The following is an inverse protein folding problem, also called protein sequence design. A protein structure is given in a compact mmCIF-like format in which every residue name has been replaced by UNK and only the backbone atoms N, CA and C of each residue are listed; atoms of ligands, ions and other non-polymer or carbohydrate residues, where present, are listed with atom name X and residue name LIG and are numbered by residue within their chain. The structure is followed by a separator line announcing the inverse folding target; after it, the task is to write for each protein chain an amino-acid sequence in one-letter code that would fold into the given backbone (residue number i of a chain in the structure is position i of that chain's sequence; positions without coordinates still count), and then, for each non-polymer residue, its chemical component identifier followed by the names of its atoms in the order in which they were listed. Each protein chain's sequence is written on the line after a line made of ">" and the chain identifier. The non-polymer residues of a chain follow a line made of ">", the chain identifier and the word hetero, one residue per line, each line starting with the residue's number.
data_IF_996722943845
#
_entry.id   IF_996722943845
#
_cell.length_a   1.000
_cell.length_b   1.000
_cell.length_c   1.000
_cell.angle_alpha   90.00
_cell.angle_beta   90.00
_cell.angle_gamma   90.00
#
_symmetry.space_group_name_H-M   'P 1'
#
loop_
_entity.id
_entity.type
_entity.pdbx_description
1 polymer ?
#
# COMPACT_ATOMS: atom_id res chain seq x y z
N UNK A 1 -5.88 32.67 19.82
CA UNK A 1 -4.58 33.05 20.33
C UNK A 1 -4.77 32.78 21.57
N UNK A 2 -4.95 31.82 22.23
CA UNK A 2 -4.62 31.65 23.56
C UNK A 2 -3.19 30.36 23.47
N UNK A 3 -2.12 30.67 24.13
CA UNK A 3 -0.96 30.03 24.12
C UNK A 3 -0.96 29.84 25.29
N UNK A 4 -0.97 28.10 25.99
CA UNK A 4 -0.84 27.85 27.26
C UNK A 4 -0.08 27.03 27.36
N UNK A 5 1.42 27.35 28.02
CA UNK A 5 2.84 26.82 27.90
C UNK A 5 2.47 25.68 29.46
N UNK A 6 3.11 24.56 29.03
CA UNK A 6 2.76 23.74 30.67
C UNK A 6 4.23 23.11 30.39
N UNK A 7 5.33 24.26 31.50
CA UNK A 7 6.20 23.30 31.69
C UNK A 7 6.17 22.26 32.69
N UNK A 8 6.93 21.15 32.23
CA UNK A 8 6.53 19.60 33.85
C UNK A 8 8.54 19.41 33.49
N UNK A 9 9.23 19.76 34.65
CA UNK A 9 9.90 18.91 35.00
C UNK A 9 10.71 18.25 34.99
N UNK A 10 12.29 18.71 34.40
CA UNK A 10 13.32 18.06 35.38
C UNK A 10 13.24 16.52 35.64
N UNK A 11 13.51 15.46 35.14
CA UNK A 11 14.02 14.07 36.34
C UNK A 11 15.35 14.13 35.35
N UNK A 12 16.88 14.25 36.80
CA UNK A 12 18.16 13.81 36.09
C UNK A 12 17.59 11.96 36.63
N UNK A 13 18.16 11.35 35.65
CA UNK A 13 18.80 9.76 35.71
C UNK A 13 20.14 9.78 35.03
N UNK A 14 20.92 9.18 36.06
CA UNK A 14 22.37 9.12 35.66
C UNK A 14 22.50 7.15 35.65
N UNK A 15 23.00 6.55 35.20
CA UNK A 15 23.17 5.43 35.17
C UNK A 15 24.31 4.60 33.89
N UNK A 16 25.47 4.48 34.58
CA UNK A 16 26.41 3.56 34.05
C UNK A 16 26.72 2.64 33.20
N UNK A 17 27.64 3.27 32.15
CA UNK A 17 28.83 2.54 31.17
C UNK A 17 28.92 0.55 31.67
N UNK A 18 28.29 -0.25 30.72
CA UNK A 18 29.11 -1.53 30.87
C UNK A 18 30.03 -1.92 29.67
N UNK A 19 31.04 -1.91 29.37
CA UNK A 19 31.83 -2.30 28.44
C UNK A 19 31.91 -3.75 28.54
N UNK A 20 32.50 -4.71 27.17
CA UNK A 20 32.57 -6.19 27.57
C UNK A 20 32.29 -6.82 25.66
N UNK A 21 33.48 -6.82 25.31
CA UNK A 21 34.49 -7.28 24.50
C UNK A 21 34.35 -8.50 23.95
N UNK A 22 34.42 -8.64 22.98
CA UNK A 22 35.30 -9.79 21.98
C UNK A 22 34.74 -11.20 21.74
N UNK A 23 34.48 -11.65 20.62
CA UNK A 23 34.27 -13.33 20.40
C UNK A 23 35.00 -12.84 19.09
N UNK A 24 36.44 -13.64 19.54
CA UNK A 24 37.42 -14.29 18.14
C UNK A 24 36.50 -15.22 17.63
N UNK A 25 36.52 -15.44 15.96
CA UNK A 25 36.29 -16.37 15.20
C UNK A 25 37.48 -16.47 14.68
N UNK A 26 38.15 -16.75 14.64
CA UNK A 26 39.44 -17.13 13.26
C UNK A 26 38.78 -18.90 12.45
N UNK A 27 38.61 -18.86 11.19
CA UNK A 27 38.34 -20.17 10.96
C UNK A 27 38.43 -19.82 9.84
N UNK A 28 39.54 -20.28 8.54
CA UNK A 28 39.08 -21.03 7.33
C UNK A 28 39.49 -20.42 6.81
N UNK A 29 40.58 -20.57 5.88
CA UNK A 29 41.57 -20.17 4.91
C UNK A 29 41.03 -21.07 3.11
N UNK A 30 40.75 -20.57 2.06
CA UNK A 30 41.28 -20.81 0.92
C UNK A 30 40.57 -22.19 0.33
N UNK A 31 40.97 -21.88 -1.42
CA UNK A 31 40.84 -20.77 -2.20
C UNK A 31 39.77 -22.39 -2.98
N UNK A 32 38.66 -21.71 -4.51
CA UNK A 32 39.16 -22.27 -5.20
C UNK A 32 37.74 -21.96 -6.13
N UNK A 33 38.03 -21.02 -7.36
CA UNK A 33 37.34 -21.03 -8.63
C UNK A 33 36.88 -22.01 -9.33
N UNK A 34 35.41 -22.43 -9.41
CA UNK A 34 35.23 -23.79 -10.23
C UNK A 34 33.90 -22.68 -10.86
N UNK A 35 33.87 -22.71 -12.14
CA UNK A 35 32.68 -22.13 -13.15
C UNK A 35 31.75 -23.70 -13.10
N UNK A 36 30.91 -23.83 -13.23
CA UNK A 36 30.26 -24.28 -14.05
C UNK A 36 28.95 -24.00 -14.87
N UNK A 37 29.76 -24.06 -16.34
CA UNK A 37 28.45 -24.36 -17.14
C UNK A 37 29.29 -25.11 -18.53
N UNK A 38 28.80 -25.66 -19.62
CA UNK A 38 26.81 -25.74 -19.25
C UNK A 38 26.78 -27.52 -19.41
N UNK A 39 25.93 -28.28 -19.25
CA UNK A 39 25.33 -29.40 -19.95
C UNK A 39 23.82 -29.14 -20.41
N UNK A 40 23.03 -29.32 -21.41
CA UNK A 40 21.37 -29.74 -21.05
C UNK A 40 21.16 -30.83 -21.29
N UNK A 41 20.57 -31.43 -20.39
CA UNK A 41 19.76 -32.63 -20.56
C UNK A 41 18.29 -32.69 -20.19
N UNK A 42 18.21 -33.18 -21.54
CA UNK A 42 16.42 -33.26 -22.16
C UNK A 42 16.26 -34.27 -21.07
N UNK A 43 14.99 -34.16 -20.64
CA UNK A 43 14.37 -35.47 -20.18
C UNK A 43 12.41 -34.53 -20.63
N UNK A 44 12.09 -35.15 -21.50
CA UNK A 44 10.37 -34.99 -21.77
C UNK A 44 9.77 -36.05 -21.10
N UNK A 45 8.78 -35.63 -20.25
CA UNK A 45 7.44 -36.23 -19.69
C UNK A 45 6.63 -36.14 -20.34
N UNK A 46 5.96 -36.44 -21.12
CA UNK A 46 4.81 -36.09 -21.69
C UNK A 46 3.73 -36.18 -21.12
N UNK A 47 3.02 -35.19 -20.52
CA UNK A 47 2.01 -35.01 -19.25
C UNK A 47 0.64 -34.62 -20.43
N UNK A 48 -0.05 -35.57 -20.19
CA UNK A 48 -1.40 -35.61 -20.98
C UNK A 48 -2.25 -34.50 -20.40
N UNK A 49 -2.01 -33.54 -21.75
CA UNK A 49 -2.83 -31.95 -21.27
C UNK A 49 -4.22 -32.26 -20.70
N UNK A 50 -4.77 -31.39 -20.03
CA UNK A 50 -6.01 -30.97 -19.77
C UNK A 50 -6.95 -30.80 -20.50
N UNK A 51 -7.93 -30.82 -21.47
CA UNK A 51 -8.73 -29.88 -22.43
C UNK A 51 -9.42 -28.91 -21.92
N UNK A 52 -8.72 -28.03 -22.39
CA UNK A 52 -9.32 -26.58 -21.50
C UNK A 52 -10.75 -26.23 -21.71
N UNK A 53 -11.25 -26.07 -20.16
CA UNK A 53 -13.15 -26.04 -19.90
C UNK A 53 -13.42 -24.30 -20.56
N UNK A 54 -14.35 -23.77 -20.97
CA UNK A 54 -14.32 -23.23 -21.83
C UNK A 54 -14.36 -21.95 -21.06
N UNK A 55 -13.20 -20.55 -21.34
CA UNK A 55 -13.49 -20.12 -20.51
C UNK A 55 -14.56 -18.68 -20.59
N UNK A 56 -15.10 -18.57 -19.85
CA UNK A 56 -16.56 -17.87 -19.95
C UNK A 56 -16.25 -16.70 -20.35
N UNK A 57 -16.69 -15.77 -21.53
CA UNK A 57 -16.78 -15.20 -22.25
C UNK A 57 -17.19 -13.80 -21.49
N UNK A 58 -16.99 -13.37 -20.88
CA UNK A 58 -17.26 -11.91 -19.76
C UNK A 58 -17.58 -10.89 -20.61
N UNK A 59 -19.08 -10.15 -20.62
CA UNK A 59 -18.61 -8.91 -22.08
C UNK A 59 -17.84 -7.71 -21.33
N UNK A 60 -17.23 -7.41 -22.39
CA UNK A 60 -16.68 -5.79 -22.02
C UNK A 60 -17.47 -5.30 -21.21
N UNK A 61 -16.58 -4.31 -20.01
CA UNK A 61 -17.04 -3.32 -19.37
C UNK A 61 -16.56 -2.07 -20.45
N UNK A 62 -18.00 -1.18 -20.74
CA UNK A 62 -17.18 0.08 -20.95
C UNK A 62 -16.74 0.91 -20.30
N UNK A 63 -15.10 1.57 -20.37
CA UNK A 63 -14.62 2.14 -20.23
C UNK A 63 -15.17 3.90 -19.51
N UNK A 64 -15.05 4.24 -18.97
CA UNK A 64 -15.38 5.67 -18.39
C UNK A 64 -14.08 6.39 -18.55
N UNK A 65 -14.18 7.96 -18.76
CA UNK A 65 -13.23 8.87 -18.51
C UNK A 65 -13.71 10.08 -17.28
N UNK A 66 -14.42 9.91 -16.50
CA UNK A 66 -15.16 10.60 -15.72
C UNK A 66 -15.82 9.72 -14.08
N UNK A 67 -15.55 9.85 -13.37
CA UNK A 67 -15.88 9.25 -11.86
C UNK A 67 -17.29 10.10 -11.32
N UNK A 68 -17.85 10.74 -12.06
CA UNK A 68 -18.85 11.35 -11.55
C UNK A 68 -20.15 10.36 -10.61
N UNK A 69 -20.25 9.39 -11.61
CA UNK A 69 -21.08 8.38 -11.01
C UNK A 69 -20.95 7.66 -9.80
N UNK A 70 -19.98 7.80 -9.74
CA UNK A 70 -19.14 7.59 -7.66
C UNK A 70 -19.82 8.60 -7.08
N UNK A 71 -20.94 7.58 -6.16
CA UNK A 71 -21.20 8.79 -4.87
C UNK A 71 -20.29 8.28 -3.53
N UNK A 72 -19.90 9.25 -2.72
CA UNK A 72 -19.41 9.02 -1.44
C UNK A 72 -20.25 9.80 -0.19
N UNK A 73 -20.98 9.01 0.69
CA UNK A 73 -22.12 9.77 1.97
C UNK A 73 -21.21 9.75 3.19
N UNK A 74 -21.21 10.41 4.00
CA UNK A 74 -20.99 9.90 5.22
C UNK A 74 -20.39 11.10 6.22
N UNK A 75 -20.20 11.37 6.99
CA UNK A 75 -20.20 12.40 8.53
C UNK A 75 -18.91 12.67 8.56
N UNK A 76 -17.46 13.62 8.46
CA UNK A 76 -16.41 14.10 8.64
C UNK A 76 -16.35 12.82 10.45
N UNK A 77 -15.00 12.01 9.72
CA UNK A 77 -14.62 10.88 11.31
C UNK A 77 -15.70 9.76 11.55
N UNK A 78 -16.11 9.50 10.13
CA UNK A 78 -16.90 8.47 10.27
C UNK A 78 -16.56 7.66 9.11
N UNK A 79 -16.77 6.26 9.20
CA UNK A 79 -16.70 5.40 7.87
C UNK A 79 -17.37 5.79 6.95
N UNK A 80 -16.71 6.31 5.56
CA UNK A 80 -17.57 6.84 4.00
C UNK A 80 -18.18 5.98 3.42
N UNK A 81 -19.72 5.78 3.22
CA UNK A 81 -20.60 4.56 2.35
C UNK A 81 -20.25 5.18 1.01
N UNK A 82 -19.32 4.41 -0.05
CA UNK A 82 -19.13 4.67 -1.14
C UNK A 82 -19.61 3.74 -1.89
N UNK A 83 -20.66 4.16 -2.99
CA UNK A 83 -21.80 3.34 -3.92
C UNK A 83 -21.15 3.70 -5.48
N UNK A 84 -20.66 2.67 -6.32
CA UNK A 84 -20.53 2.27 -7.92
C UNK A 84 -20.90 1.53 -8.28
N UNK A 85 -21.21 2.46 -9.44
CA UNK A 85 -22.45 1.58 -10.65
C UNK A 85 -21.70 0.66 -11.20
N UNK A 86 -21.77 -0.78 -10.50
CA UNK A 86 -21.01 -1.56 -11.11
C UNK A 86 -21.75 -2.72 -12.47
N UNK A 87 -20.40 -3.03 -13.51
CA UNK A 87 -19.59 -2.82 -12.89
C UNK A 87 -18.71 -1.88 -13.68
N UNK A 88 -17.64 -1.30 -13.08
CA UNK A 88 -16.77 0.20 -13.56
C UNK A 88 -15.93 -0.43 -14.14
N UNK A 89 -15.27 0.65 -14.91
CA UNK A 89 -13.76 0.89 -15.59
C UNK A 89 -13.15 2.36 -16.11
N UNK A 90 -12.12 2.43 -15.31
CA UNK A 90 -11.68 4.00 -15.31
C UNK A 90 -10.14 3.62 -16.64
N UNK A 91 -10.23 4.37 -17.76
CA UNK A 91 -9.21 4.79 -18.19
C UNK A 91 -8.04 4.92 -17.79
N UNK A 92 -7.93 6.04 -17.06
CA UNK A 92 -7.06 6.34 -16.01
C UNK A 92 -7.22 6.69 -14.71
N UNK A 93 -6.08 6.87 -13.60
CA UNK A 93 -6.52 7.45 -12.25
C UNK A 93 -7.32 8.95 -12.23
N UNK A 94 -7.93 8.98 -11.18
CA UNK A 94 -8.97 10.06 -11.09
C UNK A 94 -8.60 10.53 -9.74
N UNK A 95 -8.78 11.29 -9.63
CA UNK A 95 -8.90 11.86 -8.19
C UNK A 95 -9.93 13.64 -8.15
N UNK A 96 -10.89 13.23 -6.74
CA UNK A 96 -11.45 14.72 -6.46
C UNK A 96 -11.68 14.75 -5.11
N UNK A 97 -11.28 15.80 -4.85
CA UNK A 97 -11.48 16.41 -3.61
C UNK A 97 -12.95 16.97 -2.84
N UNK A 98 -13.55 15.91 -1.93
CA UNK A 98 -14.69 16.42 -1.45
C UNK A 98 -14.59 17.12 -0.61
N UNK A 99 -13.55 16.84 0.33
CA UNK A 99 -13.33 18.17 1.47
C UNK A 99 -11.94 18.82 1.60
N UNK A 100 -11.87 20.14 1.34
CA UNK A 100 -11.12 20.38 1.26
C UNK A 100 -10.34 20.75 2.69
N UNK A 101 -8.75 20.29 2.66
CA UNK A 101 -7.79 19.82 4.08
C UNK A 101 -7.55 21.32 4.74
N UNK A 102 -6.64 20.96 5.69
CA UNK A 102 -5.87 22.30 5.69
C UNK A 102 -4.66 22.57 4.90
N UNK A 103 -4.98 23.95 4.68
CA UNK A 103 -3.49 24.65 3.38
C UNK A 103 -2.53 25.00 3.78
N UNK A 104 -2.46 24.58 5.37
CA UNK A 104 -1.00 25.03 6.11
C UNK A 104 -0.40 23.96 6.50
N UNK A 105 -1.36 22.95 6.07
CA UNK A 105 0.02 21.17 6.19
C UNK A 105 0.27 21.28 5.25
N UNK A 106 2.17 20.18 5.24
CA UNK A 106 2.72 19.56 4.68
C UNK A 106 1.50 18.74 3.34
N UNK A 107 2.10 19.12 1.89
CA UNK A 107 1.48 18.15 1.02
C UNK A 107 2.13 17.02 0.73
N UNK A 108 1.59 15.85 0.50
CA UNK A 108 2.46 14.64 0.59
C UNK A 108 3.19 14.48 -0.88
N UNK A 109 4.41 13.94 -0.40
CA UNK A 109 5.18 13.73 -1.61
C UNK A 109 5.18 12.30 -1.71
N UNK A 110 5.94 11.77 -3.66
CA UNK A 110 5.84 10.23 -3.46
C UNK A 110 6.47 9.49 -2.90
N UNK A 111 7.75 10.05 -1.97
CA UNK A 111 8.26 9.32 -0.89
C UNK A 111 7.72 9.60 0.30
N UNK A 112 6.66 9.82 0.46
CA UNK A 112 6.58 9.97 1.82
C UNK A 112 5.91 8.94 2.73
N UNK A 113 6.07 9.01 3.84
CA UNK A 113 5.15 7.78 4.81
C UNK A 113 3.91 8.34 5.32
N UNK A 114 2.97 8.23 4.85
CA UNK A 114 1.14 8.45 5.13
C UNK A 114 0.39 7.63 6.45
N UNK A 115 -0.30 8.48 7.30
CA UNK A 115 -1.68 7.84 8.14
C UNK A 115 -2.86 8.18 7.28
N UNK A 116 -3.55 7.21 7.45
CA UNK A 116 -4.70 7.64 6.35
C UNK A 116 -6.07 6.30 6.71
N UNK A 117 -6.98 6.91 7.32
CA UNK A 117 -8.37 6.65 7.20
C UNK A 117 -8.85 6.20 5.75
N UNK A 118 -9.18 4.98 5.19
CA UNK A 118 -9.63 4.85 3.52
C UNK A 118 -10.58 3.57 4.10
N UNK A 119 -11.13 3.23 2.76
CA UNK A 119 -11.93 2.51 1.99
C UNK A 119 -11.52 1.89 0.96
N UNK A 120 -11.20 0.66 0.68
CA UNK A 120 -10.68 0.34 -1.33
C UNK A 120 -12.03 -0.12 -1.38
N UNK A 121 -12.40 -0.23 -2.18
CA UNK A 121 -13.92 -1.01 -2.97
C UNK A 121 -13.24 -1.47 -4.56
N UNK A 122 -13.85 -2.88 -4.68
CA UNK A 122 -13.52 -3.66 -5.81
C UNK A 122 -14.91 -2.55 -6.69
N UNK A 123 -14.47 -1.53 -7.88
CA UNK A 123 -15.10 -1.06 -8.87
C UNK A 123 -15.47 -2.15 -9.53
N UNK A 124 -15.49 -3.45 -10.18
CA UNK A 124 -16.06 -4.47 -10.41
C UNK A 124 -17.04 -5.10 -9.96
N UNK A 125 -17.20 -5.40 -8.54
CA UNK A 125 -18.40 -5.71 -7.86
C UNK A 125 -19.30 -5.26 -7.18
N UNK A 126 -18.66 -3.85 -6.41
CA UNK A 126 -19.08 -3.07 -5.71
C UNK A 126 -18.79 -3.37 -4.14
N UNK A 127 -18.02 -4.40 -3.77
CA UNK A 127 -17.77 -4.77 -2.22
C UNK A 127 -16.47 -3.89 -2.10
N UNK A 128 -16.66 -3.76 -0.60
CA UNK A 128 -15.58 -2.97 -0.36
C UNK A 128 -14.14 -4.65 0.18
N UNK A 129 -12.73 -4.41 -0.32
CA UNK A 129 -11.79 -5.52 -0.03
C UNK A 129 -11.11 -4.96 1.13
N UNK A 130 -11.17 -4.03 1.07
CA UNK A 130 -10.01 -3.29 2.90
C UNK A 130 -10.88 -2.20 3.29
N UNK A 131 -10.98 -2.02 5.36
CA UNK A 131 -11.11 -0.86 5.51
C UNK A 131 -10.65 -0.37 6.76
N UNK A 132 -9.78 0.64 6.93
CA UNK A 132 -9.42 0.94 8.27
C UNK A 132 -10.19 0.90 9.26
N UNK A 133 -11.51 1.41 9.01
CA UNK A 133 -12.77 1.54 10.01
C UNK A 133 -12.82 0.18 10.43
N UNK A 134 -13.21 -0.76 9.55
CA UNK A 134 -13.03 -2.82 10.14
C UNK A 134 -12.04 -3.08 10.93
N UNK A 135 -11.11 -2.23 10.90
CA UNK A 135 -9.76 -2.42 10.96
C UNK A 135 -10.20 -2.13 12.71
N UNK A 136 -10.57 -0.86 12.58
CA UNK A 136 -10.50 0.31 14.27
C UNK A 136 -8.58 1.33 14.18
N UNK A 137 -8.26 1.13 13.42
CA UNK A 137 -7.18 2.07 13.18
C UNK A 137 -6.46 2.49 11.98
N UNK A 138 -6.02 3.36 11.62
CA UNK A 138 -5.14 4.22 10.35
C UNK A 138 -4.85 2.96 9.79
N UNK A 139 -4.23 3.06 8.44
CA UNK A 139 -3.01 2.48 7.58
C UNK A 139 -2.05 3.39 7.78
N UNK A 140 -1.11 2.96 7.82
CA UNK A 140 0.52 3.43 7.22
C UNK A 140 0.95 2.82 6.31
N UNK A 141 0.93 3.75 5.65
CA UNK A 141 2.00 3.23 3.91
C UNK A 141 2.72 4.41 3.68
N UNK A 142 4.37 3.42 3.02
CA UNK A 142 4.37 4.30 2.19
C UNK A 142 4.78 4.53 0.74
N UNK A 143 4.13 5.26 0.54
CA UNK A 143 3.70 6.49 -1.22
C UNK A 143 4.63 5.46 -2.30
N UNK A 144 6.08 4.90 -2.00
CA UNK A 144 6.69 4.17 -3.10
C UNK A 144 6.70 2.87 -3.07
N UNK A 145 5.50 2.07 -2.04
CA UNK A 145 5.61 0.72 -1.98
C UNK A 145 4.00 0.33 -1.72
N UNK A 146 2.91 1.24 -2.56
CA UNK A 146 1.67 1.00 -2.83
C UNK A 146 1.39 0.67 -4.17
N UNK A 147 0.34 0.37 -5.03
CA UNK A 147 -0.30 0.88 -6.17
C UNK A 147 -0.04 2.20 -6.54
N UNK A 148 0.09 2.16 -7.67
CA UNK A 148 1.14 3.95 -8.46
C UNK A 148 -0.44 4.67 -8.16
N UNK A 149 -1.69 3.84 -8.66
CA UNK A 149 -2.70 4.76 -8.60
C UNK A 149 -3.33 5.70 -6.97
N UNK A 150 -2.31 5.03 -6.13
CA UNK A 150 -2.91 5.02 -4.38
C UNK A 150 -1.56 6.18 -4.74
N UNK A 151 -0.44 6.14 -4.97
CA UNK A 151 0.72 7.39 -4.72
C UNK A 151 -0.22 8.39 -5.76
N UNK A 152 -0.32 8.56 -6.90
CA UNK A 152 -0.95 9.54 -8.05
C UNK A 152 -1.98 10.43 -6.99
N UNK A 153 -2.50 9.13 -6.83
CA UNK A 153 -4.30 10.04 -5.92
C UNK A 153 -3.92 10.74 -4.64
N UNK A 154 -2.71 10.59 -3.96
CA UNK A 154 -2.51 11.00 -2.62
C UNK A 154 -1.50 12.41 -2.91
N UNK A 155 -0.34 12.34 -3.65
CA UNK A 155 0.46 12.96 -3.63
C UNK A 155 -0.37 14.65 -4.40
N UNK A 156 -0.13 15.61 -3.52
CA UNK A 156 -0.47 16.75 -3.65
C UNK A 156 -0.70 18.01 -3.15
#
# INVERSE_FOLDING_TARGET
>A
MHVTRRFSRLALGASALVLSATLAACGGANPDSSTPSPTPSASAAESAAPTPTPTPSREPVPVSNSIDAITVAGEPGAAPQVTIPTPFAIDETRTRTLVEGNADAPAAEADSIIEVDYVGVNARTGETFDSSWERGQPGMFSLEQVVPGFTKGLTG
#
